data_IF_820659589107
#
_entry.id   IF_820659589107
#
_cell.length_a   1.000
_cell.length_b   1.000
_cell.length_c   1.000
_cell.angle_alpha   90.00
_cell.angle_beta   90.00
_cell.angle_gamma   90.00
#
_symmetry.space_group_name_H-M   'P 1'
#
loop_
_entity.id
_entity.type
_entity.pdbx_description
1 polymer ?
#
# COMPACT_ATOMS: atom_id res chain seq x y z
N UNK A 1 -8.62 -6.22 1.57
CA UNK A 1 -7.79 -7.04 1.71
C UNK A 1 -6.97 -7.59 1.07
N UNK A 2 -7.33 -9.20 0.03
CA UNK A 2 -6.73 -9.90 -0.93
C UNK A 2 -6.80 -8.73 -1.81
N UNK A 3 -7.83 -7.68 -2.66
CA UNK A 3 -7.95 -6.90 -4.03
C UNK A 3 -6.61 -5.84 -3.64
N UNK A 4 -6.41 -5.45 -2.57
CA UNK A 4 -6.04 -3.84 -2.25
C UNK A 4 -4.94 -4.71 -2.02
N UNK A 5 -4.06 -5.56 -1.90
CA UNK A 5 -2.74 -6.42 -1.84
C UNK A 5 -2.21 -6.53 -2.97
N UNK A 6 -3.41 -7.83 -4.04
CA UNK A 6 -2.98 -7.70 -5.04
C UNK A 6 -2.56 -6.10 -6.00
N UNK A 7 -3.57 -5.38 -5.94
CA UNK A 7 -3.58 -4.01 -6.21
C UNK A 7 -2.14 -3.17 -5.92
N UNK A 8 -1.36 -3.10 -4.79
CA UNK A 8 -0.29 -2.53 -4.33
C UNK A 8 1.09 -3.28 -4.99
N UNK A 9 0.49 -4.75 -5.11
CA UNK A 9 1.80 -5.73 -5.81
C UNK A 9 1.67 -5.46 -7.07
N UNK A 10 0.72 -4.71 -8.05
CA UNK A 10 0.57 -4.79 -9.56
C UNK A 10 1.33 -2.87 -9.50
N UNK A 11 1.06 -2.36 -8.63
CA UNK A 11 0.88 -1.24 -8.44
C UNK A 11 3.34 -1.44 -8.94
N UNK A 12 3.76 -1.86 -7.70
CA UNK A 12 4.83 -1.99 -7.41
C UNK A 12 5.58 -2.62 -8.72
N UNK A 13 5.00 -3.80 -9.48
CA UNK A 13 5.17 -4.48 -10.52
C UNK A 13 5.98 -3.28 -12.36
N UNK A 14 4.63 -2.19 -11.43
CA UNK A 14 5.46 -1.16 -12.90
C UNK A 14 6.33 -0.03 -12.60
N UNK A 15 7.33 -0.30 -11.23
CA UNK A 15 8.11 0.22 -10.87
C UNK A 15 9.88 -0.95 -10.45
N UNK A 16 8.84 -1.44 -10.64
CA UNK A 16 10.25 -2.90 -10.19
C UNK A 16 9.97 -4.39 -11.42
N UNK A 17 11.19 -4.87 -11.89
CA UNK A 17 10.85 -5.63 -12.85
C UNK A 17 11.13 -7.36 -12.22
N UNK A 18 11.62 -7.01 -11.00
CA UNK A 18 12.08 -8.30 -10.68
C UNK A 18 11.17 -9.02 -9.34
N UNK A 19 9.56 -8.21 -9.72
CA UNK A 19 8.79 -9.23 -8.62
C UNK A 19 7.26 -10.04 -9.14
N UNK A 20 7.61 -10.98 -8.72
CA UNK A 20 6.77 -12.25 -8.88
C UNK A 20 5.70 -12.29 -8.34
N UNK A 21 4.57 -12.80 -9.30
CA UNK A 21 3.20 -13.26 -8.03
C UNK A 21 3.77 -14.15 -6.50
N UNK A 22 4.38 -15.00 -6.78
CA UNK A 22 4.44 -15.78 -5.70
C UNK A 22 5.13 -14.81 -4.43
N UNK A 23 5.26 -13.50 -4.81
CA UNK A 23 5.66 -12.15 -3.71
C UNK A 23 4.32 -11.86 -2.71
N UNK A 24 3.05 -12.24 -3.76
CA UNK A 24 1.23 -11.81 -2.60
C UNK A 24 1.59 -11.74 -1.85
N UNK A 25 2.04 -12.95 -1.00
CA UNK A 25 2.00 -12.98 0.64
C UNK A 25 3.23 -11.94 1.24
N UNK A 26 3.81 -10.93 1.46
CA UNK A 26 4.42 -10.18 1.45
C UNK A 26 4.26 -8.94 1.27
N UNK A 27 3.40 -8.70 -0.14
CA UNK A 27 2.67 -7.81 -0.37
C UNK A 27 1.14 -7.81 0.67
N UNK A 28 0.53 -8.60 0.77
CA UNK A 28 -0.27 -8.94 1.90
C UNK A 28 -0.13 -8.15 3.10
N UNK A 29 1.17 -8.77 3.62
CA UNK A 29 1.88 -8.51 5.10
C UNK A 29 2.01 -7.10 4.76
N UNK A 30 2.90 -6.59 4.49
CA UNK A 30 2.95 -5.32 4.00
C UNK A 30 1.82 -4.21 4.28
N UNK A 31 0.55 -4.62 3.19
CA UNK A 31 -1.01 -3.76 3.42
C UNK A 31 -1.31 -4.23 4.73
N UNK A 32 -1.55 -5.62 5.81
CA UNK A 32 -2.38 -5.93 6.84
C UNK A 32 -1.82 -4.65 7.57
N UNK A 33 0.03 -4.72 8.04
CA UNK A 33 0.47 -4.16 8.90
C UNK A 33 0.34 -2.70 8.89
N UNK A 34 0.40 -2.32 7.66
CA UNK A 34 0.13 -0.55 7.47
C UNK A 34 -0.99 -0.33 8.11
N UNK A 35 -2.34 -1.00 7.36
CA UNK A 35 -4.40 -1.17 7.94
C UNK A 35 -3.92 -1.05 9.47
N UNK A 36 -3.30 -1.89 9.39
CA UNK A 36 -3.70 -1.82 11.62
C UNK A 36 -2.90 -1.09 12.29
N UNK A 37 -2.00 -0.71 11.92
CA UNK A 37 -1.23 0.82 12.27
C UNK A 37 -1.52 1.95 12.29
N UNK A 38 -2.03 2.01 11.02
CA UNK A 38 -3.26 3.38 10.76
C UNK A 38 -4.36 3.26 11.18
N UNK A 39 -5.35 1.62 11.95
CA UNK A 39 -6.43 1.74 12.28
C UNK A 39 -6.25 2.02 13.42
N UNK A 40 -4.86 1.58 14.58
CA UNK A 40 -4.53 2.24 15.79
C UNK A 40 -4.02 3.56 16.07
N UNK A 41 -3.63 3.81 15.04
CA UNK A 41 -3.28 5.73 15.25
C UNK A 41 -4.21 6.37 15.60
N UNK A 42 -4.29 6.79 16.85
CA UNK A 42 -5.41 8.05 17.33
C UNK A 42 -4.72 9.75 16.05
N UNK A 43 -5.83 9.98 16.24
CA UNK A 43 -5.65 11.16 15.43
C UNK A 43 -5.44 10.91 14.10
N UNK A 44 -5.46 10.19 13.39
CA UNK A 44 -4.96 10.13 12.27
C UNK A 44 -6.45 9.70 11.15
N UNK A 45 -7.24 10.32 10.89
CA UNK A 45 -8.64 10.40 10.23
C UNK A 45 -8.13 9.18 9.09
N UNK A 46 -8.37 7.79 9.12
CA UNK A 46 -8.64 6.69 7.79
C UNK A 46 -7.00 6.40 7.84
N UNK A 47 -6.03 6.46 9.29
CA UNK A 47 -4.73 6.13 9.09
C UNK A 47 -3.64 7.33 7.80
N UNK A 48 -4.67 8.25 7.86
CA UNK A 48 -3.83 9.11 6.58
C UNK A 48 -2.42 9.50 6.74
N UNK A 49 -1.37 9.49 5.92
CA UNK A 49 -0.05 9.82 6.51
C UNK A 49 1.22 8.65 7.46
N UNK A 50 0.12 7.73 8.38
CA UNK A 50 1.01 6.52 8.50
C UNK A 50 0.77 5.41 7.89
N UNK A 51 -0.48 5.06 7.50
CA UNK A 51 -0.21 3.81 6.47
C UNK A 51 0.89 4.13 4.57
N UNK A 52 1.04 5.31 4.49
CA UNK A 52 1.39 5.56 3.15
C UNK A 52 3.24 5.69 3.41
N UNK A 53 3.40 6.13 5.23
CA UNK A 53 4.59 6.31 6.36
C UNK A 53 4.78 4.93 6.31
N UNK A 54 4.49 3.97 6.51
CA UNK A 54 4.53 2.12 6.58
C UNK A 54 4.63 1.44 5.58
N UNK A 55 4.00 1.86 4.26
CA UNK A 55 4.65 1.39 2.96
C UNK A 55 5.43 1.59 2.48
N UNK A 56 6.44 2.81 2.38
CA UNK A 56 7.84 3.17 1.97
C UNK A 56 8.38 3.13 2.67
N UNK A 57 8.63 2.57 3.93
CA UNK A 57 9.23 2.05 5.25
C UNK A 57 8.98 0.22 5.02
N UNK A 58 8.51 0.04 4.11
CA UNK A 58 8.67 -1.32 4.22
C UNK A 58 9.00 -1.71 2.39
N UNK A 59 9.08 -0.79 1.50
CA UNK A 59 9.25 -0.56 0.33
C UNK A 59 10.80 -0.44 0.55
N UNK A 60 11.03 0.13 1.15
CA UNK A 60 12.69 0.77 1.58
C UNK A 60 13.59 -0.74 2.10
N UNK A 61 12.95 -1.71 2.59
CA UNK A 61 13.28 -2.95 2.85
C UNK A 61 13.07 -3.90 1.82
N UNK A 62 12.63 -3.55 1.07
CA UNK A 62 12.83 -4.33 -0.29
C UNK A 62 13.09 -3.58 -1.48
N UNK A 63 14.27 -2.54 -0.64
CA UNK A 63 15.25 -1.87 -1.70
C UNK A 63 14.48 -1.02 -3.35
N UNK A 64 13.27 -1.24 -2.86
CA UNK A 64 12.43 -0.57 -3.71
C UNK A 64 13.05 1.44 -2.80
N UNK A 65 13.00 2.30 -4.37
CA UNK A 65 13.70 3.79 -3.88
C UNK A 65 12.33 4.43 -3.03
N UNK A 66 12.61 5.13 -2.65
CA UNK A 66 12.04 6.24 -1.67
C UNK A 66 11.12 7.18 -2.42
N UNK A 67 11.29 7.33 -3.76
CA UNK A 67 10.48 8.21 -4.64
C UNK A 67 9.55 7.43 -5.52
N UNK A 68 9.90 5.93 -5.73
CA UNK A 68 8.87 5.26 -6.03
C UNK A 68 7.76 4.49 -5.62
N UNK A 69 7.97 4.51 -3.86
CA UNK A 69 7.48 4.06 -2.75
C UNK A 69 6.25 5.33 -2.36
N UNK A 70 6.55 6.18 -2.40
CA UNK A 70 5.80 7.42 -2.25
C UNK A 70 4.45 7.57 -3.50
N UNK A 71 5.14 7.43 -4.47
CA UNK A 71 4.25 7.25 -5.75
C UNK A 71 3.01 6.03 -5.87
N UNK A 72 4.03 5.13 -5.42
CA UNK A 72 2.67 3.37 -4.70
C UNK A 72 2.38 3.40 -3.89
N UNK A 73 2.47 3.88 -3.14
CA UNK A 73 1.69 4.63 -1.92
C UNK A 73 0.48 5.55 -1.84
N UNK A 74 0.63 6.78 -3.06
CA UNK A 74 -0.03 7.62 -3.30
C UNK A 74 -1.46 7.36 -4.30
N UNK A 75 -0.96 6.47 -5.42
CA UNK A 75 -1.80 5.50 -6.20
C UNK A 75 -2.52 4.39 -5.48
N UNK A 76 -2.03 4.00 -4.47
CA UNK A 76 -2.93 2.96 -3.60
C UNK A 76 -3.79 3.74 -3.30
N UNK A 77 -3.74 4.63 -2.39
CA UNK A 77 -4.75 5.41 -1.62
C UNK A 77 -5.37 6.12 -2.40
N UNK A 78 -5.30 6.51 -3.58
CA UNK A 78 -6.30 7.02 -4.51
C UNK A 78 -7.39 5.66 -5.09
N UNK A 79 -6.97 5.34 -5.40
CA UNK A 79 -7.78 3.47 -5.86
C UNK A 79 -8.48 2.96 -4.78
N UNK A 80 -8.13 3.12 -3.33
CA UNK A 80 -8.94 2.58 -2.40
C UNK A 80 -9.79 3.80 -1.80
N UNK A 81 -9.63 4.87 -1.98
CA UNK A 81 -10.88 6.37 -1.64
C UNK A 81 -12.06 6.28 -3.28
N UNK A 82 -11.24 6.01 -4.30
CA UNK A 82 -12.22 5.59 -5.46
C UNK A 82 -13.34 4.47 -5.23
N UNK A 83 -12.23 3.24 -4.85
CA UNK A 83 -13.28 2.21 -4.63
C UNK A 83 -14.21 2.26 -3.76
N UNK A 84 -13.92 3.23 -2.24
CA UNK A 84 -15.30 3.54 -1.69
C UNK A 84 -15.63 4.39 -1.72
N UNK A 85 -15.58 5.72 -2.37
CA UNK A 85 -16.85 6.25 -2.84
C UNK A 85 -17.66 5.44 -4.32
N UNK A 86 -16.89 4.47 -5.32
CA UNK A 86 -18.17 3.64 -5.96
C UNK A 86 -19.14 3.01 -5.72
N UNK A 87 -18.24 2.46 -4.66
CA UNK A 87 -19.40 1.13 -3.38
C UNK A 87 -19.92 1.90 -2.56
N UNK A 88 -20.09 3.05 -2.16
CA UNK A 88 -21.08 3.97 -1.20
C UNK A 88 -22.17 4.79 -1.94
N UNK A 89 -21.69 4.70 -3.64
CA UNK A 89 -22.85 5.17 -4.45
C UNK A 89 -24.37 3.98 -4.82
#
# INVERSE_FOLDING_TARGET
>A
WALSSISLLCLASIFSEDLRPGDLGVFASIFAVGWLIGFFTAFAPNGIGIREGMFVLAFMSLGIPVADGVFIAMLSRLAIVAADVGCAG
#
